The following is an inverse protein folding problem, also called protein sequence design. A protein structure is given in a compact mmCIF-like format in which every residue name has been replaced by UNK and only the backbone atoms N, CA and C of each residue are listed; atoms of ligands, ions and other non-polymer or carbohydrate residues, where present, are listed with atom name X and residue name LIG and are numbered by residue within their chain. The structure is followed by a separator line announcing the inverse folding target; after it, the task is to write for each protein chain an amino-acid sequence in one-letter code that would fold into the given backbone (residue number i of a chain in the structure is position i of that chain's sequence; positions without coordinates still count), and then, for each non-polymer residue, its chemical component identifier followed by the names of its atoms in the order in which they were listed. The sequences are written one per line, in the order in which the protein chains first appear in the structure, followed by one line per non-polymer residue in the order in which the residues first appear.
data_IF_282943442294
#
_entry.id   IF_282943442294
#
_cell.length_a   1.000
_cell.length_b   1.000
_cell.length_c   1.000
_cell.angle_alpha   90.00
_cell.angle_beta   90.00
_cell.angle_gamma   90.00
#
_symmetry.space_group_name_H-M   'P 1'
#
loop_
_entity.id
_entity.type
_entity.pdbx_description
1 polymer ?
#
# COMPACT_ATOMS: atom_id res chain seq x y z
N UNK A 1 -9.27 -14.84 -20.09
CA UNK A 1 -7.83 -15.35 -19.16
C UNK A 1 -7.56 -16.45 -19.43
N UNK A 2 -6.62 -16.91 -20.32
CA UNK A 2 -6.68 -19.03 -20.43
C UNK A 2 -6.00 -19.25 -18.94
N UNK A 3 -6.81 -20.11 -18.27
CA UNK A 3 -7.27 -20.78 -16.97
C UNK A 3 -6.04 -21.86 -16.83
N UNK A 4 -5.37 -22.29 -17.60
CA UNK A 4 -4.24 -22.86 -17.87
C UNK A 4 -2.72 -22.18 -17.04
N UNK A 5 -2.48 -20.90 -17.78
CA UNK A 5 -1.89 -20.02 -17.26
C UNK A 5 -2.15 -19.47 -16.07
N UNK A 6 -3.21 -19.06 -15.71
CA UNK A 6 -3.22 -18.55 -14.81
C UNK A 6 -2.56 -19.27 -13.27
N UNK A 7 -3.24 -20.56 -13.70
CA UNK A 7 -2.75 -21.40 -12.43
C UNK A 7 -1.33 -21.58 -12.06
N UNK A 8 -0.51 -21.23 -13.24
CA UNK A 8 1.03 -20.59 -13.64
C UNK A 8 1.67 -19.19 -12.64
N UNK A 9 0.60 -18.95 -11.98
CA UNK A 9 1.06 -17.13 -11.53
C UNK A 9 1.44 -17.36 -10.34
N UNK A 10 2.26 -16.77 -9.71
CA UNK A 10 2.65 -16.29 -8.41
C UNK A 10 1.17 -15.67 -7.30
N UNK A 11 1.04 -16.23 -6.30
CA UNK A 11 -0.26 -15.64 -5.18
C UNK A 11 -0.43 -14.46 -5.75
N UNK A 12 0.75 -13.44 -5.29
CA UNK A 12 0.61 -11.68 -6.01
C UNK A 12 -0.12 -11.78 -7.74
N UNK A 13 0.13 -12.28 -8.48
CA UNK A 13 -0.23 -11.96 -9.84
C UNK A 13 -1.53 -12.82 -9.88
N UNK A 14 -2.24 -13.69 -8.76
CA UNK A 14 -3.12 -14.44 -8.79
C UNK A 14 -4.12 -13.26 -8.56
N UNK A 15 -3.74 -12.27 -7.00
CA UNK A 15 -4.69 -11.57 -6.69
C UNK A 15 -5.03 -10.54 -7.46
N UNK A 16 -3.97 -9.99 -8.05
CA UNK A 16 -4.20 -8.86 -8.65
C UNK A 16 -4.86 -9.39 -10.52
N UNK A 17 -4.46 -9.75 -10.71
CA UNK A 17 -5.30 -10.51 -12.13
C UNK A 17 -6.77 -10.47 -11.85
N UNK A 18 -7.43 -10.96 -10.15
CA UNK A 18 -8.72 -11.12 -10.19
C UNK A 18 -9.36 -9.85 -9.33
N UNK A 19 -8.20 -8.73 -8.94
CA UNK A 19 -8.59 -7.45 -8.34
C UNK A 19 -7.84 -6.26 -8.89
N UNK A 20 -8.70 -5.57 -9.89
CA UNK A 20 -8.08 -4.70 -10.72
C UNK A 20 -7.49 -5.15 -12.02
N UNK A 21 -7.48 -6.17 -12.31
CA UNK A 21 -6.83 -6.66 -13.42
C UNK A 21 -5.40 -6.09 -14.03
N UNK A 22 -4.92 -5.29 -12.97
CA UNK A 22 -3.65 -4.66 -12.66
C UNK A 22 -2.42 -4.85 -11.48
N UNK A 23 -1.60 -4.64 -11.81
CA UNK A 23 -0.80 -4.57 -10.38
C UNK A 23 -1.28 -3.46 -9.37
N UNK A 24 -1.16 -4.17 -7.99
CA UNK A 24 -1.63 -3.32 -6.81
C UNK A 24 -0.75 -2.28 -7.01
N UNK A 25 0.32 -1.93 -6.93
CA UNK A 25 1.23 -1.24 -6.98
C UNK A 25 0.78 -0.09 -7.88
N UNK A 26 0.13 -0.45 -9.24
CA UNK A 26 -0.44 0.87 -10.00
C UNK A 26 -2.07 0.99 -9.88
N UNK A 27 -2.66 0.01 -8.91
CA UNK A 27 -3.64 0.85 -8.37
C UNK A 27 -3.62 1.80 -7.55
N UNK A 28 -2.56 1.33 -6.56
CA UNK A 28 -2.21 2.54 -5.13
C UNK A 28 -1.37 3.74 -5.66
N UNK A 29 -0.58 4.03 -6.44
CA UNK A 29 -0.83 4.85 -7.22
C UNK A 29 -1.46 5.82 -7.91
N UNK A 30 -2.61 5.00 -8.85
CA UNK A 30 -3.93 5.88 -9.09
C UNK A 30 -4.22 6.37 -7.94
N UNK A 31 -4.37 5.69 -7.05
CA UNK A 31 -5.46 6.37 -5.49
C UNK A 31 -4.60 7.62 -4.96
N UNK A 32 -3.49 7.30 -4.87
CA UNK A 32 -2.36 8.33 -4.49
C UNK A 32 -2.53 9.62 -5.15
N UNK A 33 -2.75 9.66 -6.68
CA UNK A 33 -2.89 11.08 -7.25
C UNK A 33 -4.08 11.06 -7.55
N UNK A 34 -5.17 10.73 -7.10
CA UNK A 34 -6.25 10.87 -7.39
C UNK A 34 -7.18 11.06 -6.19
N UNK A 35 -6.72 10.78 -5.39
CA UNK A 35 -7.16 10.57 -3.91
C UNK A 35 -6.52 10.62 -2.81
N UNK A 36 -5.50 11.66 -2.68
CA UNK A 36 -3.88 11.54 -1.75
C UNK A 36 -4.47 11.56 -0.32
N UNK A 37 -5.57 11.83 -0.22
CA UNK A 37 -6.22 12.03 1.81
C UNK A 37 -6.45 10.34 2.19
N UNK A 38 -7.01 9.23 1.18
CA UNK A 38 -7.31 8.08 1.64
C UNK A 38 -5.92 7.36 1.95
N UNK A 39 -4.82 7.32 1.26
CA UNK A 39 -3.82 6.65 1.79
C UNK A 39 -3.77 7.21 3.02
N UNK A 40 -3.71 8.58 3.65
CA UNK A 40 -3.46 9.50 4.54
C UNK A 40 -4.64 8.83 6.20
N UNK A 41 -5.59 8.38 5.38
CA UNK A 41 -6.71 8.09 6.59
C UNK A 41 -6.53 6.49 6.40
N UNK A 42 -6.20 5.53 5.48
CA UNK A 42 -5.29 3.96 5.81
C UNK A 42 -4.27 4.51 6.82
N UNK A 43 -3.39 5.16 6.44
CA UNK A 43 -1.98 5.24 7.53
C UNK A 43 -2.62 5.71 9.05
N UNK A 44 -3.41 6.82 9.34
CA UNK A 44 -4.08 6.90 10.20
C UNK A 44 -4.75 5.87 10.96
N UNK A 45 -5.52 5.30 10.45
CA UNK A 45 -6.57 3.93 11.11
C UNK A 45 -4.84 3.16 11.04
N UNK A 46 -4.33 2.97 10.97
CA UNK A 46 -3.19 1.88 11.44
C UNK A 46 -2.53 2.57 12.48
N UNK A 47 -2.24 3.44 12.66
CA UNK A 47 -1.28 3.78 13.30
C UNK A 47 -1.96 4.16 15.05
N UNK A 48 -3.45 4.55 14.78
CA UNK A 48 -4.64 4.26 15.60
C UNK A 48 -4.74 2.34 16.26
N UNK A 49 -5.15 1.34 15.27
CA UNK A 49 -5.01 0.11 15.70
C UNK A 49 -3.29 -0.35 15.97
N UNK A 50 -2.28 0.57 16.12
CA UNK A 50 -0.88 -0.28 16.38
C UNK A 50 -0.83 0.44 17.90
N UNK A 51 -1.34 1.47 17.96
CA UNK A 51 -1.68 2.27 19.49
C UNK A 51 -2.51 1.21 20.27
N UNK A 52 -3.47 0.80 20.00
CA UNK A 52 -4.47 0.01 20.56
C UNK A 52 -3.84 -1.48 20.97
N UNK A 53 -3.17 -1.83 20.27
CA UNK A 53 -2.16 -2.83 20.59
C UNK A 53 -1.51 -3.34 21.36
N UNK A 54 -0.67 -1.85 21.04
CA UNK A 54 0.81 -1.31 21.89
C UNK A 54 0.29 -1.52 23.51
N UNK A 55 -0.88 -0.31 23.53
CA UNK A 55 -1.85 -0.23 25.10
C UNK A 55 -2.12 -1.74 25.80
N UNK A 56 -3.04 -2.80 25.01
CA UNK A 56 -3.31 -4.07 25.33
C UNK A 56 -2.12 -4.88 25.13
N UNK A 57 -0.84 -4.80 24.91
CA UNK A 57 -0.22 -6.00 24.98
C UNK A 57 1.51 -5.49 26.11
N UNK A 58 0.90 -4.17 26.23
CA UNK A 58 2.24 -3.09 27.66
C UNK A 58 3.76 -2.74 26.75
N UNK A 59 3.38 -2.48 25.27
CA UNK A 59 4.62 -1.87 25.08
C UNK A 59 4.93 -0.92 25.20
N UNK A 60 6.79 -0.38 25.20
CA UNK A 60 6.46 0.95 25.88
C UNK A 60 6.48 1.64 24.65
N UNK A 61 5.96 2.99 25.06
CA UNK A 61 5.42 4.33 24.32
C UNK A 61 6.04 4.74 23.29
N UNK A 62 7.34 4.10 23.23
CA UNK A 62 8.37 4.81 22.08
C UNK A 62 8.52 3.78 20.95
N UNK A 63 7.81 2.73 21.19
CA UNK A 63 7.34 1.95 19.88
C UNK A 63 6.46 2.58 18.82
N UNK A 64 5.50 3.35 19.18
CA UNK A 64 4.57 4.29 18.26
C UNK A 64 5.66 4.86 17.30
N UNK A 65 7.15 5.48 18.02
CA UNK A 65 8.39 6.12 16.87
C UNK A 65 8.66 5.24 15.74
N UNK A 66 8.75 4.21 15.74
CA UNK A 66 9.16 2.86 14.72
C UNK A 66 8.00 3.04 13.95
N UNK A 67 5.78 3.28 13.99
CA UNK A 67 5.21 2.94 13.46
C UNK A 67 5.43 4.42 12.69
N UNK A 68 5.31 5.26 13.74
CA UNK A 68 5.51 6.69 12.48
C UNK A 68 6.98 6.94 11.67
N UNK A 69 7.89 6.17 11.95
CA UNK A 69 8.99 6.12 11.26
C UNK A 69 8.41 5.29 9.66
N UNK A 70 7.75 4.14 9.90
CA UNK A 70 7.19 3.39 9.13
C UNK A 70 6.74 4.50 8.21
N UNK A 71 5.72 5.20 8.73
CA UNK A 71 4.81 6.10 8.26
C UNK A 71 5.65 7.14 7.46
N UNK A 72 6.25 8.27 7.79
CA UNK A 72 7.60 8.73 6.95
C UNK A 72 8.24 8.30 6.01
N UNK A 73 8.73 7.52 6.05
CA UNK A 73 9.48 6.66 5.26
C UNK A 73 8.50 6.24 4.04
N UNK A 74 7.30 5.48 4.40
CA UNK A 74 6.18 5.43 3.05
C UNK A 74 5.63 6.46 2.50
N UNK A 75 5.21 7.19 3.49
CA UNK A 75 4.98 8.43 2.58
C UNK A 75 5.87 9.06 1.77
N UNK A 76 7.55 9.02 2.06
CA UNK A 76 8.50 9.68 1.02
C UNK A 76 8.58 8.82 0.06
N UNK A 77 8.59 7.78 0.15
CA UNK A 77 8.64 7.00 -0.61
C UNK A 77 7.17 6.88 -1.81
N UNK A 78 6.16 6.94 -0.86
CA UNK A 78 4.92 7.48 -1.59
C UNK A 78 5.27 8.64 -2.85
N UNK A 79 5.65 9.89 -2.25
CA UNK A 79 5.50 11.37 -3.17
C UNK A 79 6.79 10.61 -3.95
N UNK A 80 8.00 10.64 -3.61
CA UNK A 80 9.82 10.94 -4.35
C UNK A 80 9.38 9.56 -5.33
N UNK A 81 9.10 7.97 -4.95
CA UNK A 81 9.31 6.77 -5.76
C UNK A 81 8.53 6.76 -6.58
N UNK A 82 7.22 7.20 -6.28
CA UNK A 82 6.47 7.41 -8.09
C UNK A 82 7.21 8.97 -8.85
N UNK A 83 7.83 9.33 -8.68
CA UNK A 83 8.69 10.27 -9.57
C UNK A 83 9.01 10.04 -10.68
N UNK A 84 8.16 9.12 -11.28
CA UNK A 84 8.17 8.91 -12.76
C UNK A 84 6.74 10.15 -13.13
N UNK A 85 6.40 10.68 -13.93
CA UNK A 85 5.31 11.54 -14.28
C UNK A 85 4.35 10.46 -14.43
N UNK A 86 3.30 10.99 -14.10
CA UNK A 86 1.76 9.64 -13.60
C UNK A 86 1.37 9.72 -14.93
N UNK A 87 1.18 8.14 -15.41
CA UNK A 87 0.52 7.46 -16.70
C UNK A 87 -0.86 7.06 -15.73
N UNK A 88 -2.13 7.63 -16.13
CA UNK A 88 -2.92 6.66 -15.93
C UNK A 88 -3.43 5.50 -16.49
N UNK A 89 -3.66 4.40 -15.51
CA UNK A 89 -3.90 3.07 -16.00
C UNK A 89 -2.59 2.57 -16.51
N UNK A 90 -1.46 2.72 -15.87
CA UNK A 90 -0.10 1.93 -16.52
C UNK A 90 -0.71 0.47 -15.68
N UNK A 91 0.01 -0.37 -16.89
CA UNK A 91 -0.64 -2.04 -16.95
C UNK A 91 0.56 -2.70 -16.28
N UNK A 92 1.94 -2.10 -15.64
CA UNK A 92 3.03 -2.85 -15.36
C UNK A 92 3.48 -3.73 -16.81
N UNK A 93 5.23 -3.30 -16.87
CA UNK A 93 5.63 -4.12 -17.83
C UNK A 93 6.11 -5.61 -17.81
#
# INVERSE_FOLDING_TARGET
MNWKKWLGYSFYKKLWSVIGRRPWTFLYRDIWHKLEWFPQMQWAATGIIAELIRQQLGYPWWVHFIWVGVYTYGYINGHFFFGKPYIPNQQGK
#
